data_IF_227431440108
#
_entry.id   IF_227431440108
#
_cell.length_a   1.000
_cell.length_b   1.000
_cell.length_c   1.000
_cell.angle_alpha   90.00
_cell.angle_beta   90.00
_cell.angle_gamma   90.00
#
_symmetry.space_group_name_H-M   'P 1'
#
loop_
_entity.id
_entity.type
_entity.pdbx_description
1 polymer ?
#
# COMPACT_ATOMS: atom_id res chain seq x y z
N UNK A 1 37.48 7.99 9.47
CA UNK A 1 36.36 7.02 9.65
C UNK A 1 36.52 6.72 10.39
N UNK A 2 36.33 6.39 11.36
CA UNK A 2 36.12 5.08 12.68
C UNK A 2 34.69 4.07 11.92
N UNK A 3 35.71 2.85 12.20
CA UNK A 3 34.65 1.90 12.01
C UNK A 3 34.46 0.45 12.94
N UNK A 4 33.47 0.00 13.70
CA UNK A 4 33.21 -0.45 14.83
C UNK A 4 32.88 -1.74 13.78
N UNK A 5 33.44 -3.19 14.23
CA UNK A 5 33.33 -4.32 14.22
C UNK A 5 33.43 -4.37 12.15
N UNK A 6 34.48 -3.55 11.67
CA UNK A 6 34.10 -3.78 10.08
C UNK A 6 33.33 -2.90 9.33
N UNK A 7 32.45 -2.64 10.02
CA UNK A 7 31.66 -2.08 9.39
C UNK A 7 31.18 -0.23 9.37
N UNK A 8 31.31 0.17 7.58
CA UNK A 8 31.55 1.92 7.31
C UNK A 8 30.45 2.43 8.12
N UNK A 9 30.77 3.60 8.94
CA UNK A 9 29.51 4.27 9.71
C UNK A 9 29.25 5.03 8.74
N UNK A 10 28.09 5.15 8.19
CA UNK A 10 27.62 6.18 7.49
C UNK A 10 26.39 6.37 8.08
N UNK A 11 25.72 6.99 9.26
CA UNK A 11 24.79 7.15 9.62
C UNK A 11 24.45 8.68 9.21
N UNK A 12 23.64 9.45 9.08
CA UNK A 12 23.46 10.70 9.36
C UNK A 12 22.59 11.02 10.36
N UNK A 13 23.03 11.11 11.35
CA UNK A 13 22.55 11.51 12.29
C UNK A 13 22.91 13.16 12.38
N UNK A 14 21.19 13.99 12.74
CA UNK A 14 21.41 15.02 13.28
C UNK A 14 21.68 14.74 14.84
N UNK A 15 22.85 15.65 14.72
CA UNK A 15 23.33 16.08 15.56
C UNK A 15 23.46 17.30 16.44
N UNK A 16 22.17 18.09 16.51
CA UNK A 16 22.07 19.27 16.94
C UNK A 16 21.40 19.21 18.15
N UNK A 17 20.66 18.11 18.58
CA UNK A 17 20.08 17.74 19.61
C UNK A 17 21.10 17.35 21.05
N UNK A 18 22.44 16.94 20.43
CA UNK A 18 22.87 16.08 21.28
C UNK A 18 23.69 17.30 22.55
N UNK A 19 23.49 17.05 24.05
CA UNK A 19 23.83 18.29 24.99
C UNK A 19 25.05 17.69 25.44
N UNK A 20 26.10 17.16 24.83
CA UNK A 20 27.58 16.38 25.38
C UNK A 20 27.42 15.55 26.33
N UNK A 21 27.99 14.62 25.83
CA UNK A 21 28.40 13.28 26.60
C UNK A 21 28.23 12.30 26.49
N UNK A 22 27.10 12.21 25.26
CA UNK A 22 26.42 11.04 24.64
C UNK A 22 27.85 10.44 23.96
N UNK A 23 27.35 8.97 24.14
CA UNK A 23 28.25 8.04 22.83
C UNK A 23 27.16 6.95 22.58
N UNK A 24 27.20 6.36 21.33
CA UNK A 24 26.44 5.24 20.56
C UNK A 24 27.30 4.52 21.15
N UNK A 25 26.20 3.35 21.85
CA UNK A 25 26.80 1.73 21.59
C UNK A 25 26.54 0.68 21.12
N UNK A 26 26.66 -0.19 20.96
CA UNK A 26 25.85 -1.04 20.55
C UNK A 26 25.14 -2.11 21.58
N UNK A 27 23.94 -1.88 21.75
CA UNK A 27 23.49 -3.22 22.81
C UNK A 27 23.40 -4.48 22.47
N UNK A 28 24.29 -5.32 22.79
CA UNK A 28 24.28 -7.01 22.10
C UNK A 28 22.96 -7.85 22.59
N UNK A 29 22.32 -7.79 23.64
CA UNK A 29 21.16 -7.83 24.38
C UNK A 29 20.14 -7.97 23.23
N UNK A 30 19.75 -6.59 22.79
CA UNK A 30 18.68 -6.50 21.87
C UNK A 30 19.07 -6.36 20.36
N UNK A 31 20.48 -6.50 19.83
CA UNK A 31 20.46 -6.59 18.46
C UNK A 31 20.67 -5.22 18.05
N UNK A 32 20.61 -4.09 19.16
CA UNK A 32 20.22 -2.54 18.56
C UNK A 32 21.65 -1.51 19.22
N UNK A 33 21.44 -0.78 18.63
CA UNK A 33 22.46 0.81 19.02
C UNK A 33 21.58 1.53 19.67
N UNK A 34 22.37 2.12 20.72
CA UNK A 34 21.59 2.79 21.42
C UNK A 34 22.81 3.83 21.96
N UNK A 35 21.88 5.14 22.28
CA UNK A 35 22.79 6.37 23.03
C UNK A 35 22.78 5.99 24.36
N UNK A 36 23.83 6.06 24.93
CA UNK A 36 24.09 5.96 26.36
C UNK A 36 24.96 7.65 27.04
N UNK A 37 23.67 8.49 27.77
CA UNK A 37 24.01 9.47 28.91
C UNK A 37 24.67 8.95 29.82
N UNK A 38 26.85 9.31 29.29
CA UNK A 38 28.05 8.99 30.29
C UNK A 38 27.51 9.05 31.95
N UNK A 39 26.45 9.95 32.27
CA UNK A 39 26.28 10.65 33.53
C UNK A 39 24.43 10.24 33.93
N UNK A 40 24.00 9.01 33.31
CA UNK A 40 23.22 7.74 33.55
C UNK A 40 23.46 6.31 33.83
N UNK A 41 22.93 5.98 34.05
CA UNK A 41 22.96 3.78 34.60
C UNK A 41 22.10 3.34 33.42
N UNK A 42 21.46 4.25 32.68
CA UNK A 42 19.88 3.67 31.79
C UNK A 42 20.53 3.57 30.08
N UNK A 43 20.51 2.33 29.41
CA UNK A 43 20.19 2.59 28.18
C UNK A 43 18.66 3.79 28.12
N UNK A 44 19.14 4.49 27.15
CA UNK A 44 17.93 5.22 26.54
C UNK A 44 17.71 4.28 24.96
N UNK A 45 17.05 3.77 24.62
CA UNK A 45 17.26 3.09 23.79
C UNK A 45 16.87 4.40 22.34
N UNK A 46 17.40 4.33 21.02
CA UNK A 46 16.68 4.78 20.12
C UNK A 46 15.20 4.75 19.85
N UNK A 47 14.54 5.67 19.83
CA UNK A 47 12.98 5.55 20.00
C UNK A 47 12.95 4.90 18.67
N UNK A 48 12.59 3.40 18.62
CA UNK A 48 11.71 2.51 18.39
C UNK A 48 11.03 2.89 17.11
N UNK A 49 10.92 2.61 16.21
CA UNK A 49 10.07 3.21 14.97
C UNK A 49 8.78 3.34 15.40
N UNK A 50 8.54 4.37 15.96
CA UNK A 50 6.93 4.25 16.63
C UNK A 50 5.99 5.02 15.47
N UNK A 51 5.17 4.20 14.52
CA UNK A 51 4.50 4.37 13.76
C UNK A 51 5.00 3.92 12.02
N UNK A 52 4.25 3.17 11.84
CA UNK A 52 4.06 2.38 10.60
C UNK A 52 4.21 2.92 9.74
N UNK A 53 5.03 2.42 8.53
CA UNK A 53 5.60 3.45 7.14
C UNK A 53 4.44 2.81 6.05
N UNK A 54 4.08 3.95 5.38
CA UNK A 54 2.90 3.79 4.41
C UNK A 54 4.25 3.97 3.36
N UNK A 55 4.02 3.00 2.00
CA UNK A 55 5.39 2.94 1.28
C UNK A 55 4.30 3.58 -0.20
N UNK A 56 4.69 4.24 -0.90
CA UNK A 56 4.21 4.53 -2.26
C UNK A 56 4.67 3.80 -3.86
N UNK A 57 4.91 2.76 -4.72
CA UNK A 57 6.04 2.71 -5.16
C UNK A 57 5.51 2.94 -6.90
N UNK A 58 6.04 3.50 -7.91
CA UNK A 58 5.49 3.31 -8.92
C UNK A 58 4.84 4.57 -9.34
N UNK A 59 3.94 4.08 -10.68
CA UNK A 59 3.23 4.82 -11.26
C UNK A 59 3.17 5.82 -12.30
N UNK A 60 2.09 6.70 -12.23
CA UNK A 60 2.49 7.88 -13.95
C UNK A 60 2.77 8.78 -13.09
N UNK A 61 3.63 10.32 -13.91
CA UNK A 61 4.19 11.48 -13.37
C UNK A 61 4.17 12.27 -15.29
N UNK A 62 5.48 12.44 -15.60
CA UNK A 62 5.53 12.76 -17.28
C UNK A 62 5.97 11.10 -17.83
N UNK A 63 5.81 10.27 -17.57
CA UNK A 63 5.85 8.80 -17.90
C UNK A 63 6.10 7.42 -16.96
N UNK A 64 6.08 6.56 -17.28
CA UNK A 64 6.15 5.30 -16.11
C UNK A 64 7.45 5.51 -15.12
N UNK A 65 6.83 5.92 -14.00
CA UNK A 65 7.90 5.63 -12.47
C UNK A 65 8.19 4.89 -12.00
N UNK A 66 9.61 4.28 -11.45
CA UNK A 66 9.61 3.43 -10.62
C UNK A 66 10.00 3.70 -9.51
N UNK A 67 10.17 5.13 -9.04
CA UNK A 67 10.13 5.51 -7.78
C UNK A 67 9.22 5.00 -6.31
N UNK A 68 9.80 4.56 -5.40
CA UNK A 68 9.33 4.59 -4.07
C UNK A 68 9.56 5.45 -3.24
N UNK A 69 8.26 5.85 -2.92
CA UNK A 69 8.38 7.09 -1.55
C UNK A 69 8.05 6.64 -0.41
N UNK A 70 7.95 6.80 0.35
CA UNK A 70 7.53 6.57 1.89
C UNK A 70 7.17 7.61 2.96
N UNK A 71 6.12 7.49 4.11
CA UNK A 71 5.71 8.35 4.83
C UNK A 71 5.75 7.48 6.45
N UNK A 72 5.78 8.25 7.19
CA UNK A 72 5.75 7.72 8.96
C UNK A 72 3.97 7.94 8.99
N UNK A 73 3.35 7.05 8.87
CA UNK A 73 1.70 7.16 9.20
C UNK A 73 1.32 8.23 10.49
N UNK A 74 1.75 7.57 11.39
CA UNK A 74 1.54 8.27 13.00
C UNK A 74 1.44 9.65 12.64
N UNK A 75 2.46 10.34 11.63
CA UNK A 75 2.95 11.65 11.91
C UNK A 75 2.77 12.37 10.58
N UNK A 76 1.95 13.23 10.41
CA UNK A 76 1.99 14.13 8.77
C UNK A 76 2.88 15.01 8.44
N UNK A 77 3.29 14.54 7.38
CA UNK A 77 4.56 15.55 6.92
C UNK A 77 4.71 14.41 5.22
N UNK A 78 5.67 15.26 4.68
CA UNK A 78 5.75 14.99 3.34
C UNK A 78 6.68 13.88 2.94
N UNK A 79 6.45 12.75 2.05
CA UNK A 79 7.09 11.60 1.74
C UNK A 79 8.82 11.90 1.70
N UNK A 80 9.24 11.03 1.71
CA UNK A 80 10.80 11.04 1.68
C UNK A 80 11.05 9.23 0.45
N UNK A 81 11.85 10.04 -0.09
CA UNK A 81 12.80 8.91 -0.96
C UNK A 81 12.68 7.45 -0.51
N UNK A 82 12.43 6.51 -0.75
CA UNK A 82 12.61 5.09 -0.21
C UNK A 82 13.49 4.40 -1.11
N UNK A 83 13.58 4.18 -2.76
CA UNK A 83 14.18 3.68 -3.18
C UNK A 83 13.38 3.93 -4.88
N UNK A 84 13.44 2.17 -5.27
CA UNK A 84 13.40 2.26 -6.88
C UNK A 84 12.65 0.96 -7.21
N UNK A 85 11.65 0.51 -8.30
CA UNK A 85 11.19 -0.92 -8.66
C UNK A 85 12.05 -1.42 -9.72
N UNK A 86 12.23 -2.34 -9.60
CA UNK A 86 12.98 -2.89 -11.09
C UNK A 86 12.63 -2.66 -12.48
N UNK A 87 11.41 -2.02 -12.36
CA UNK A 87 11.00 -1.40 -13.89
C UNK A 87 10.05 -0.18 -13.66
N UNK A 88 10.02 0.40 -14.29
CA UNK A 88 9.28 1.43 -14.25
C UNK A 88 8.09 1.29 -14.57
N UNK A 89 6.54 1.58 -14.02
CA UNK A 89 5.11 1.29 -14.31
C UNK A 89 4.41 2.03 -13.49
N UNK A 90 2.89 2.24 -14.10
CA UNK A 90 1.93 2.12 -13.39
C UNK A 90 0.51 1.10 -13.27
N UNK A 91 -0.49 1.51 -12.54
CA UNK A 91 -1.50 0.63 -12.18
C UNK A 91 -0.86 -0.49 -11.68
N UNK A 92 0.06 -0.60 -10.90
CA UNK A 92 0.30 -2.03 -10.15
C UNK A 92 -0.57 -2.20 -8.65
N UNK A 93 -0.57 -2.98 -8.25
CA UNK A 93 -1.00 -3.23 -6.83
C UNK A 93 0.38 -3.40 -5.65
N UNK A 94 -0.15 -3.23 -4.89
CA UNK A 94 0.42 -3.52 -3.96
C UNK A 94 0.14 -4.49 -2.54
N UNK A 95 1.10 -5.29 -1.41
CA UNK A 95 0.26 -5.49 -0.07
C UNK A 95 1.32 -6.47 0.21
N UNK A 96 1.49 -6.24 1.78
CA UNK A 96 2.58 -6.52 2.44
C UNK A 96 2.29 -7.49 3.85
N UNK A 97 2.98 -8.09 4.23
CA UNK A 97 3.53 -8.50 5.99
C UNK A 97 3.68 -7.11 6.65
N UNK A 98 4.08 -7.37 8.20
CA UNK A 98 4.53 -6.07 8.65
C UNK A 98 5.95 -5.32 8.09
N UNK A 99 6.89 -6.25 7.53
CA UNK A 99 7.74 -6.40 7.11
C UNK A 99 8.45 -6.28 5.59
N UNK A 100 8.18 -7.08 4.89
CA UNK A 100 7.79 -7.33 3.25
C UNK A 100 6.67 -6.63 2.52
N UNK A 101 7.15 -5.53 1.91
CA UNK A 101 6.17 -5.40 0.66
C UNK A 101 6.30 -5.38 -0.06
N UNK A 102 5.11 -6.09 -1.10
CA UNK A 102 5.29 -6.37 -2.52
C UNK A 102 4.42 -5.69 -3.81
N UNK A 103 4.80 -5.38 -4.82
CA UNK A 103 4.21 -4.67 -5.61
C UNK A 103 4.12 -5.47 -6.67
N UNK A 104 2.94 -5.71 -7.42
CA UNK A 104 2.74 -6.79 -8.29
C UNK A 104 1.73 -6.19 -9.88
N UNK A 105 2.21 -6.91 -10.89
CA UNK A 105 1.98 -6.42 -11.99
C UNK A 105 2.24 -5.42 -12.65
N UNK A 106 1.27 -4.44 -14.03
CA UNK A 106 0.84 -3.22 -13.74
C UNK A 106 1.13 -3.42 -15.23
N UNK A 107 1.40 -1.85 -15.58
CA UNK A 107 2.08 -1.87 -17.29
C UNK A 107 3.47 -0.62 -17.66
N UNK A 108 4.07 -1.37 -18.28
CA UNK A 108 5.58 -0.55 -18.12
C UNK A 108 5.63 0.61 -19.51
N UNK A 109 4.64 0.66 -19.86
CA UNK A 109 4.21 1.81 -20.69
C UNK A 109 4.12 1.32 -22.43
N UNK A 110 4.46 -0.17 -23.01
CA UNK A 110 4.17 -0.80 -23.82
C UNK A 110 3.11 -1.90 -23.88
N UNK A 111 3.43 -2.91 -22.78
CA UNK A 111 2.64 -3.66 -22.50
C UNK A 111 2.06 -4.47 -20.78
N UNK A 112 0.99 -4.78 -20.53
CA UNK A 112 0.81 -5.50 -19.36
C UNK A 112 2.20 -6.20 -19.14
N UNK A 113 2.74 -5.73 -17.32
CA UNK A 113 3.71 -7.01 -16.97
C UNK A 113 3.14 -8.09 -15.91
N UNK A 114 3.82 -9.34 -15.37
CA UNK A 114 3.45 -9.80 -14.58
C UNK A 114 4.46 -10.00 -13.32
N UNK A 115 5.92 -9.00 -13.54
CA UNK A 115 6.25 -9.15 -12.54
C UNK A 115 6.35 -8.80 -10.90
N UNK A 116 5.98 -9.32 -9.86
CA UNK A 116 6.47 -8.92 -8.74
C UNK A 116 7.95 -8.58 -8.12
N UNK A 117 7.62 -7.37 -7.13
CA UNK A 117 8.70 -6.99 -7.01
C UNK A 117 9.06 -7.04 -5.23
N UNK A 118 9.66 -6.74 -4.44
CA UNK A 118 9.49 -6.78 -2.97
C UNK A 118 10.93 -5.50 -2.34
N UNK A 119 10.16 -4.94 -1.22
CA UNK A 119 11.18 -4.46 -0.30
C UNK A 119 10.96 -4.84 1.12
N UNK A 120 12.15 -4.69 1.92
CA UNK A 120 12.06 -4.86 3.63
C UNK A 120 11.65 -3.44 3.86
N UNK A 121 10.34 -3.19 4.33
CA UNK A 121 9.63 -1.69 4.90
C UNK A 121 10.57 -0.97 5.31
N UNK A 122 11.66 -1.58 6.76
CA UNK A 122 12.07 -0.71 7.47
C UNK A 122 13.78 -0.40 6.92
N UNK A 123 13.88 -0.65 5.76
CA UNK A 123 15.14 -0.67 5.18
C UNK A 123 15.23 0.30 3.95
N UNK A 124 15.33 1.39 3.56
CA UNK A 124 15.31 2.07 2.11
C UNK A 124 16.33 1.59 1.53
N UNK A 125 16.04 1.69 0.46
CA UNK A 125 16.66 0.57 -1.10
C UNK A 125 16.11 0.54 -1.75
N UNK A 126 16.21 0.03 -2.72
CA UNK A 126 15.85 -0.69 -4.37
C UNK A 126 14.90 -1.78 -4.15
N UNK A 127 13.79 -1.88 -4.59
CA UNK A 127 13.14 -3.70 -4.24
C UNK A 127 14.11 -4.23 -5.28
N UNK A 128 13.75 -5.37 -5.19
CA UNK A 128 14.16 -6.94 -5.71
C UNK A 128 13.34 -7.77 -6.28
N UNK A 129 13.43 -8.43 -7.06
CA UNK A 129 12.45 -9.12 -7.69
C UNK A 129 12.04 -10.15 -6.76
N UNK A 130 10.50 -10.79 -6.41
CA UNK A 130 10.37 -11.61 -6.34
C UNK A 130 9.74 -12.89 -7.07
N UNK A 131 9.34 -12.35 -8.12
CA UNK A 131 8.60 -13.43 -9.10
C UNK A 131 7.66 -13.18 -9.94
N UNK A 132 7.04 -13.49 -10.71
CA UNK A 132 5.31 -13.24 -11.53
C UNK A 132 4.48 -13.68 -10.69
N UNK A 133 3.28 -13.07 -11.52
CA UNK A 133 1.69 -13.43 -11.48
C UNK A 133 1.47 -14.50 -12.27
N UNK A 134 0.32 -15.13 -12.62
CA UNK A 134 0.35 -15.89 -13.26
C UNK A 134 -0.22 -15.93 -14.53
N UNK A 135 -0.21 -14.51 -14.63
CA UNK A 135 -0.46 -13.99 -16.08
C UNK A 135 -0.38 -12.46 -16.09
N UNK A 136 -0.02 -11.61 -17.02
CA UNK A 136 0.49 -10.26 -17.19
C UNK A 136 -0.75 -9.68 -17.26
N UNK A 137 -0.98 -8.54 -16.16
CA UNK A 137 -1.48 -7.83 -15.71
C UNK A 137 -1.29 -6.66 -15.10
N UNK A 138 -2.31 -5.50 -15.32
CA UNK A 138 -3.10 -4.35 -14.37
C UNK A 138 -4.38 -4.07 -13.92
N UNK A 139 -4.14 -3.07 -13.25
CA UNK A 139 -5.06 -2.35 -12.61
C UNK A 139 -6.06 -3.91 -11.50
N UNK A 140 -5.22 -4.49 -11.38
CA UNK A 140 -5.55 -4.87 -10.32
C UNK A 140 -6.11 -4.62 -8.73
N UNK A 141 -7.06 -5.47 -8.11
CA UNK A 141 -6.86 -4.92 -6.70
C UNK A 141 -5.97 -6.19 -5.76
N UNK A 142 -5.39 -5.94 -4.54
CA UNK A 142 -4.59 -6.56 -3.56
C UNK A 142 -4.82 -6.17 -2.38
N UNK A 143 -4.83 -7.38 -1.48
CA UNK A 143 -4.79 -7.57 0.14
C UNK A 143 -4.33 -8.74 0.62
N UNK A 144 -4.24 -8.72 2.24
CA UNK A 144 -3.48 -10.03 2.45
C UNK A 144 -3.62 -10.00 3.74
N UNK A 145 -3.07 -11.36 4.27
CA UNK A 145 -3.33 -11.13 6.04
C UNK A 145 -2.16 -11.15 6.63
N UNK A 146 -0.97 -10.81 6.31
CA UNK A 146 0.22 -11.10 6.51
C UNK A 146 1.08 -12.14 6.05
N UNK A 147 0.66 -13.11 5.96
CA UNK A 147 1.05 -14.83 5.12
C UNK A 147 0.71 -14.75 4.24
N UNK A 148 -0.31 -14.21 3.21
CA UNK A 148 -0.93 -14.31 1.66
C UNK A 148 -0.99 -12.88 1.38
N UNK A 149 -0.53 -12.68 0.28
CA UNK A 149 -0.74 -11.60 -0.82
C UNK A 149 -1.61 -12.34 -1.46
N UNK A 150 -2.69 -11.85 -1.72
CA UNK A 150 -3.83 -12.44 -3.23
C UNK A 150 -4.00 -10.48 -3.81
N UNK A 151 -3.90 -10.92 -5.45
CA UNK A 151 -4.34 -10.23 -6.89
C UNK A 151 -5.68 -10.68 -7.12
N UNK A 152 -6.64 -9.99 -7.16
CA UNK A 152 -7.71 -10.16 -8.13
C UNK A 152 -7.86 -9.22 -9.21
N UNK A 153 -8.77 -9.63 -10.23
CA UNK A 153 -8.91 -9.51 -11.34
C UNK A 153 -7.78 -8.85 -12.26
N UNK A 154 -7.87 -7.33 -13.08
CA UNK A 154 -7.42 -6.71 -13.79
C UNK A 154 -7.44 -6.87 -14.88
N UNK A 155 -6.46 -6.02 -16.00
CA UNK A 155 -6.69 -6.37 -17.70
C UNK A 155 -5.45 -6.99 -17.99
N UNK A 156 -5.97 -7.88 -19.05
CA UNK A 156 -4.18 -8.87 -19.53
C UNK A 156 -3.73 -8.02 -20.59
N UNK A 157 -4.30 -6.83 -21.13
CA UNK A 157 -4.42 -6.27 -22.14
C UNK A 157 -5.29 -6.31 -23.70
N UNK A 158 -6.25 -7.76 -23.73
CA UNK A 158 -6.94 -7.21 -24.24
C UNK A 158 -8.38 -7.51 -23.66
N UNK A 159 -8.67 -7.81 -22.45
CA UNK A 159 -9.69 -8.28 -21.66
C UNK A 159 -9.91 -7.79 -20.61
N UNK A 160 -10.31 -7.72 -19.39
CA UNK A 160 -10.90 -7.89 -18.07
C UNK A 160 -10.83 -9.26 -17.80
N UNK A 161 -10.24 -9.83 -16.28
CA UNK A 161 -9.84 -11.04 -16.19
C UNK A 161 -10.51 -11.18 -14.69
N UNK A 162 -11.08 -12.03 -14.24
CA UNK A 162 -11.91 -12.71 -12.75
C UNK A 162 -10.54 -13.01 -12.39
N UNK A 163 -9.58 -13.51 -12.35
CA UNK A 163 -8.50 -14.56 -12.00
C UNK A 163 -7.69 -13.73 -10.27
N UNK A 164 -7.96 -14.65 -9.51
CA UNK A 164 -7.37 -14.52 -8.36
C UNK A 164 -6.13 -15.30 -8.00
N UNK A 165 -4.87 -14.77 -8.09
CA UNK A 165 -3.55 -15.48 -7.98
C UNK A 165 -3.51 -14.89 -6.51
N UNK A 166 -2.09 -15.75 -5.21
CA UNK A 166 -1.68 -15.55 -4.49
C UNK A 166 -0.39 -15.49 -4.38
N UNK A 167 0.54 -15.31 -3.26
CA UNK A 167 1.81 -15.40 -3.18
C UNK A 167 2.23 -15.42 -1.34
N UNK A 168 2.98 -16.82 -0.99
CA UNK A 168 3.18 -16.81 0.27
C UNK A 168 4.60 -15.66 0.53
N UNK A 169 4.18 -14.25 1.45
CA UNK A 169 4.90 -13.29 1.33
C UNK A 169 6.43 -13.50 1.73
N UNK A 170 6.81 -14.30 3.08
CA UNK A 170 7.59 -14.94 3.10
C UNK A 170 8.48 -15.19 2.66
N UNK A 171 8.24 -15.64 1.28
CA UNK A 171 9.02 -16.47 0.36
C UNK A 171 9.01 -16.06 -0.86
N UNK A 172 10.01 -15.62 -1.53
CA UNK A 172 10.41 -15.58 -2.87
C UNK A 172 9.95 -16.61 -3.90
N UNK A 173 8.96 -16.41 -5.06
CA UNK A 173 8.36 -17.23 -6.14
C UNK A 173 7.20 -17.15 -7.05
N UNK A 174 6.85 -17.48 -7.84
CA UNK A 174 5.92 -16.99 -8.80
C UNK A 174 4.30 -17.14 -8.02
N UNK A 175 3.59 -16.58 -8.27
CA UNK A 175 2.20 -16.60 -8.15
C UNK A 175 1.44 -18.25 -7.99
N UNK A 176 0.51 -18.26 -7.45
CA UNK A 176 -0.19 -19.49 -7.70
C UNK A 176 -1.72 -19.56 -7.71
N UNK A 177 -2.94 -19.93 -8.54
CA UNK A 177 -3.99 -19.48 -8.91
C UNK A 177 -5.11 -20.09 -7.47
N UNK A 178 -5.41 -18.73 -7.17
CA UNK A 178 -6.51 -18.83 -5.82
C UNK A 178 -7.84 -19.24 -6.31
N UNK A 179 -8.53 -18.97 -7.89
CA UNK A 179 -9.64 -18.78 -8.02
C UNK A 179 -10.17 -17.96 -8.54
N UNK A 180 -11.30 -17.50 -8.82
CA UNK A 180 -12.40 -16.13 -9.54
C UNK A 180 -13.11 -15.04 -8.83
N UNK A 181 -12.65 -14.20 -9.26
CA UNK A 181 -13.85 -12.88 -8.62
C UNK A 181 -15.10 -12.92 -9.26
N UNK A 182 -16.10 -12.63 -8.92
CA UNK A 182 -17.61 -13.11 -9.32
C UNK A 182 -17.36 -12.02 -10.39
N UNK A 183 -17.29 -11.28 -11.01
CA UNK A 183 -17.13 -10.33 -12.32
C UNK A 183 -15.42 -10.37 -12.46
N UNK A 184 -15.19 -10.60 -14.01
CA UNK A 184 -14.10 -10.61 -14.51
C UNK A 184 -14.14 -8.77 -14.82
N UNK A 185 -13.14 -7.95 -14.04
CA UNK A 185 -13.20 -6.45 -13.65
C UNK A 185 -11.78 -5.98 -13.78
N UNK A 186 -11.76 -4.73 -13.56
CA UNK A 186 -10.03 -4.07 -13.59
C UNK A 186 -10.37 -2.73 -12.88
N UNK A 187 -9.52 -2.17 -12.01
CA UNK A 187 -9.35 -0.69 -11.25
C UNK A 187 -10.20 -1.08 -10.27
N UNK A 188 -10.63 -2.00 -9.56
CA UNK A 188 -11.21 -2.45 -8.13
C UNK A 188 -10.29 -1.69 -7.12
N UNK A 189 -10.65 -0.85 -5.98
CA UNK A 189 -10.05 -1.23 -4.88
C UNK A 189 -9.80 -2.36 -3.83
N UNK A 190 -9.53 -2.59 -3.18
CA UNK A 190 -9.22 -4.06 -2.53
C UNK A 190 -8.60 -3.39 -0.78
N UNK A 191 -9.12 -4.08 0.12
CA UNK A 191 -9.05 -4.38 1.42
C UNK A 191 -8.92 -5.61 2.67
N UNK A 192 -8.58 -5.91 3.23
CA UNK A 192 -8.52 -7.00 4.28
C UNK A 192 -8.29 -6.71 5.47
N UNK A 193 -9.01 -7.62 6.31
CA UNK A 193 -8.72 -8.14 7.58
C UNK A 193 -7.65 -9.04 7.67
N UNK A 194 -7.44 -10.11 8.86
CA UNK A 194 -6.52 -11.33 9.52
C UNK A 194 -7.56 -12.24 8.45
N UNK A 195 -8.61 -12.35 7.65
CA UNK A 195 -9.17 -13.12 7.46
C UNK A 195 -9.83 -12.96 6.03
N UNK A 196 -10.34 -11.71 5.56
CA UNK A 196 -11.04 -11.55 4.92
C UNK A 196 -10.62 -10.92 3.62
N UNK A 197 -10.32 -11.23 2.04
CA UNK A 197 -9.74 -10.22 1.27
C UNK A 197 -10.99 -9.88 0.50
N UNK A 198 -11.18 -8.30 0.51
CA UNK A 198 -12.29 -7.81 0.24
C UNK A 198 -11.86 -7.23 -1.07
N UNK A 199 -12.78 -6.97 -1.94
CA UNK A 199 -12.55 -6.05 -3.50
C UNK A 199 -13.57 -5.30 -3.93
N UNK A 200 -13.55 -4.14 -4.15
CA UNK A 200 -15.09 -2.99 -4.72
C UNK A 200 -14.90 -2.41 -5.64
N UNK A 201 -16.36 -2.41 -6.59
CA UNK A 201 -15.93 -1.27 -7.62
C UNK A 201 -15.01 -1.95 -8.92
N UNK A 202 -15.07 -1.31 -9.38
CA UNK A 202 -13.46 -1.51 -10.83
C UNK A 202 -14.47 -1.24 -12.55
N UNK A 203 -14.51 -1.89 -13.16
CA UNK A 203 -14.91 -1.81 -14.38
C UNK A 203 -15.16 -3.15 -15.37
N UNK A 204 -16.23 -3.46 -15.77
CA UNK A 204 -16.71 -4.36 -16.67
C UNK A 204 -17.77 -3.90 -17.20
N UNK A 205 -17.36 -3.16 -18.83
CA UNK A 205 -18.64 -2.76 -19.42
C UNK A 205 -19.08 -1.51 -19.26
N UNK A 206 -19.26 -1.36 -18.03
CA UNK A 206 -19.14 -0.22 -17.38
C UNK A 206 -18.45 -0.24 -15.76
N UNK A 207 -19.13 1.35 -15.42
CA UNK A 207 -18.44 1.34 -13.70
C UNK A 207 -19.44 0.18 -12.92
N UNK A 208 -18.51 -0.63 -11.94
CA UNK A 208 -19.55 -1.14 -10.95
C UNK A 208 -19.80 -0.82 -9.41
N UNK A 209 -20.28 -1.10 -8.91
CA UNK A 209 -20.57 -1.17 -7.04
C UNK A 209 -20.34 -2.63 -6.24
N UNK A 210 -20.51 -3.16 -7.55
CA UNK A 210 -20.06 -4.73 -6.69
C UNK A 210 -18.93 -4.65 -6.05
N UNK A 211 -19.09 -5.77 -4.79
CA UNK A 211 -18.17 -5.76 -3.70
C UNK A 211 -17.92 -7.48 -3.75
N UNK A 212 -16.58 -8.05 -3.73
CA UNK A 212 -16.57 -9.46 -3.86
C UNK A 212 -15.84 -9.41 -2.06
N UNK A 213 -15.62 -10.59 -1.98
CA UNK A 213 -14.43 -10.95 -0.51
C UNK A 213 -14.14 -12.60 -0.78
N UNK A 214 -13.09 -13.39 -0.78
CA UNK A 214 -12.38 -14.31 -0.55
C UNK A 214 -12.34 -14.64 1.23
N UNK A 215 -11.71 -15.69 1.55
CA UNK A 215 -10.93 -16.00 2.91
C UNK A 215 -9.87 -16.59 2.80
N UNK A 216 -9.00 -15.61 2.73
CA UNK A 216 -7.14 -15.35 2.48
C UNK A 216 -7.23 -17.08 2.49
N UNK A 217 -6.95 -17.59 3.45
CA UNK A 217 -6.14 -18.79 4.54
C UNK A 217 -6.90 -19.94 3.59
N UNK A 218 -7.67 -19.58 2.50
CA UNK A 218 -8.37 -20.42 1.61
C UNK A 218 -8.43 -20.63 0.05
N UNK A 219 -8.11 -21.43 -0.36
CA UNK A 219 -8.36 -21.18 -2.02
C UNK A 219 -10.08 -21.19 -2.78
N UNK A 220 -9.84 -20.43 -3.36
CA UNK A 220 -11.54 -20.63 -3.80
C UNK A 220 -11.99 -19.40 -4.48
N UNK A 221 -12.87 -19.55 -5.09
CA UNK A 221 -13.91 -18.40 -5.88
C UNK A 221 -14.03 -17.29 -4.99
N UNK A 222 -14.32 -15.94 -5.13
CA UNK A 222 -15.08 -14.89 -4.41
C UNK A 222 -16.24 -14.99 -4.74
N UNK A 223 -17.00 -14.65 -3.40
CA UNK A 223 -18.66 -14.62 -3.01
C UNK A 223 -18.58 -13.08 -2.85
N UNK A 224 -20.23 -12.67 -3.19
CA UNK A 224 -20.77 -11.61 -2.74
C UNK A 224 -20.30 -10.90 -1.86
N UNK A 225 -20.83 -10.18 -1.27
CA UNK A 225 -20.28 -9.17 -0.15
C UNK A 225 -21.34 -7.79 -0.18
N UNK A 226 -21.88 -7.20 -1.08
CA UNK A 226 -22.40 -6.37 -1.48
C UNK A 226 -22.35 -5.33 -2.58
N UNK A 227 -22.38 -3.67 -2.05
CA UNK A 227 -22.36 -2.87 -3.07
C UNK A 227 -21.45 -1.43 -2.11
N UNK A 228 -20.75 -0.85 -3.27
CA UNK A 228 -20.37 0.40 -2.52
C UNK A 228 -21.66 1.21 -3.15
N UNK A 229 -21.89 2.47 -2.33
CA UNK A 229 -22.62 3.36 -2.46
C UNK A 229 -23.02 4.20 -3.87
N UNK A 230 -21.93 4.24 -4.21
CA UNK A 230 -21.84 4.89 -6.31
C UNK A 230 -20.93 3.37 -6.82
N UNK A 231 -21.84 3.24 -8.15
CA UNK A 231 -20.83 2.88 -9.10
C UNK A 231 -19.62 3.81 -9.74
N UNK A 232 -18.13 3.07 -9.31
CA UNK A 232 -17.09 3.52 -9.95
C UNK A 232 -16.06 3.07 -10.06
N UNK A 233 -14.84 3.06 -10.43
CA UNK A 233 -14.21 2.53 -10.91
C UNK A 233 -12.64 3.78 -10.32
N UNK A 234 -11.42 2.99 -10.75
CA UNK A 234 -10.02 3.91 -10.35
C UNK A 234 -10.06 4.06 -9.14
N UNK A 235 -10.70 3.84 -8.11
CA UNK A 235 -11.21 4.06 -6.67
C UNK A 235 -9.83 2.86 -5.79
N UNK A 236 -9.44 3.53 -5.02
CA UNK A 236 -8.71 2.27 -3.72
C UNK A 236 -8.77 2.39 -2.45
N UNK A 237 -8.29 1.44 -1.81
CA UNK A 237 -9.20 0.98 -0.29
C UNK A 237 -8.04 0.95 0.45
N UNK A 238 -8.11 0.99 2.09
CA UNK A 238 -6.95 0.73 2.83
C UNK A 238 -8.28 0.43 4.05
N UNK A 239 -7.46 -0.61 5.34
CA UNK A 239 -8.36 -1.05 6.58
C UNK A 239 -7.71 -0.47 7.41
N UNK A 240 -8.42 -0.98 9.03
CA UNK A 240 -7.46 -1.37 9.93
C UNK A 240 -8.19 -2.60 10.19
N UNK A 241 -8.57 -3.46 11.21
CA UNK A 241 -8.77 -4.36 11.82
C UNK A 241 -10.14 -5.23 11.59
N UNK A 242 -10.61 -3.91 11.10
CA UNK A 242 -12.54 -3.87 11.36
C UNK A 242 -12.99 -3.07 10.15
N UNK A 243 -12.63 -2.62 9.58
CA UNK A 243 -13.15 -1.21 8.67
C UNK A 243 -12.43 -1.09 7.39
N UNK A 244 -12.99 -1.15 6.28
CA UNK A 244 -12.51 -1.42 4.55
C UNK A 244 -13.41 -0.03 4.48
N UNK A 245 -11.87 0.57 3.65
CA UNK A 245 -12.32 2.29 3.39
C UNK A 245 -11.61 1.95 2.02
N UNK A 246 -13.10 3.04 1.20
CA UNK A 246 -12.75 2.64 -0.17
C UNK A 246 -12.70 4.58 -0.28
N UNK A 247 -11.61 5.23 -1.40
CA UNK A 247 -11.40 6.37 -1.71
C UNK A 247 -11.77 6.96 -3.02
N UNK A 248 -12.31 7.94 -3.12
CA UNK A 248 -12.02 8.23 -4.68
C UNK A 248 -12.49 7.55 -5.44
N UNK A 249 -11.78 7.74 -6.86
CA UNK A 249 -12.55 6.91 -8.62
C UNK A 249 -13.00 8.27 -9.39
N UNK A 250 -13.52 7.43 -10.02
CA UNK A 250 -14.01 7.75 -11.78
C UNK A 250 -15.62 7.49 -11.70
N UNK A 251 -16.55 8.36 -11.97
CA UNK A 251 -18.17 7.75 -11.83
C UNK A 251 -18.40 8.88 -14.18
N UNK A 252 -18.65 9.37 -13.97
CA UNK A 252 -18.55 10.21 -14.87
C UNK A 252 -17.64 11.13 -15.03
N UNK A 253 -16.98 11.62 -13.81
CA UNK A 253 -16.03 12.66 -13.65
C UNK A 253 -15.15 12.46 -12.13
N UNK A 254 -13.99 12.94 -12.22
CA UNK A 254 -13.14 12.77 -10.85
C UNK A 254 -14.49 12.30 -9.33
N UNK A 255 -14.04 11.58 -8.64
CA UNK A 255 -15.05 11.91 -7.79
C UNK A 255 -14.33 11.72 -6.46
N UNK A 256 -14.65 12.18 -5.11
CA UNK A 256 -13.79 12.63 -3.64
C UNK A 256 -14.45 11.55 -2.17
N UNK A 257 -15.76 10.89 -3.15
CA UNK A 257 -16.42 9.97 -2.52
C UNK A 257 -15.25 8.99 -1.77
N UNK A 258 -15.82 8.81 -0.08
CA UNK A 258 -15.09 7.93 0.47
C UNK A 258 -16.46 7.00 1.40
N UNK A 259 -16.35 5.65 0.93
CA UNK A 259 -17.47 4.81 1.68
C UNK A 259 -16.52 3.71 2.91
N UNK A 260 -17.30 3.34 3.59
CA UNK A 260 -16.83 2.08 4.51
C UNK A 260 -17.36 0.88 4.44
N UNK A 261 -16.85 0.18 4.88
CA UNK A 261 -17.69 -1.48 5.14
C UNK A 261 -17.23 -1.80 6.28
N UNK A 262 -17.94 -2.81 7.51
CA UNK A 262 -17.47 -3.75 8.85
C UNK A 262 -17.29 -5.02 7.89
N UNK A 263 -15.77 -5.32 7.35
CA UNK A 263 -15.24 -6.39 6.98
C UNK A 263 -15.67 -7.89 7.57
N UNK A 264 -15.86 -7.83 8.87
CA UNK A 264 -16.66 -9.19 9.20
C UNK A 264 -17.60 -9.46 9.01
N UNK A 265 -18.78 -8.39 7.99
CA UNK A 265 -19.99 -8.57 8.00
C UNK A 265 -20.58 -8.32 6.66
N UNK A 266 -20.80 -9.21 6.08
CA UNK A 266 -21.15 -8.96 4.77
C UNK A 266 -22.36 -7.83 4.72
N UNK A 267 -22.35 -6.87 3.41
CA UNK A 267 -23.54 -6.13 3.36
C UNK A 267 -23.18 -4.49 2.40
N UNK A 268 -24.20 -4.11 2.21
CA UNK A 268 -23.47 -2.26 1.29
C UNK A 268 -22.46 -1.63 2.46
N UNK A 269 -21.94 -0.90 1.28
CA UNK A 269 -21.48 0.12 2.00
C UNK A 269 -21.64 1.53 2.86
N UNK A 270 -21.02 1.92 3.22
CA UNK A 270 -22.17 3.10 4.05
C UNK A 270 -20.94 4.40 4.09
N UNK A 271 -21.45 5.70 3.49
CA UNK A 271 -20.82 6.76 3.49
C UNK A 271 -20.07 7.46 4.74
N UNK A 272 -18.58 7.55 4.72
CA UNK A 272 -17.48 7.57 5.20
C UNK A 272 -17.65 9.32 5.48
N UNK A 273 -16.90 10.09 4.31
CA UNK A 273 -17.23 11.66 3.92
C UNK A 273 -16.64 11.23 2.66
N UNK A 274 -15.30 12.94 2.26
CA UNK A 274 -15.08 13.08 1.18
C UNK A 274 -13.45 12.87 1.28
N UNK A 275 -12.73 12.92 0.21
CA UNK A 275 -10.88 13.25 0.31
C UNK A 275 -11.03 14.84 0.44
N UNK A 276 -9.66 15.36 0.01
CA UNK A 276 -9.46 16.70 0.13
C UNK A 276 -9.67 17.11 -1.25
N UNK A 277 -9.65 16.49 -1.99
CA UNK A 277 -10.32 16.75 -3.90
C UNK A 277 -10.59 15.67 -4.41
N UNK A 278 -11.53 15.57 -5.01
CA UNK A 278 -11.80 14.83 -6.37
C UNK A 278 -10.98 13.90 -7.09
N UNK A 279 -10.94 13.28 -7.21
CA UNK A 279 -9.65 12.06 -7.74
C UNK A 279 -9.57 10.87 -7.81
N UNK A 280 -9.30 10.34 -8.98
CA UNK A 280 -9.28 8.57 -9.49
C UNK A 280 -7.38 8.09 -9.86
N UNK A 281 -7.76 7.25 -9.29
CA UNK A 281 -6.73 6.31 -9.53
C UNK A 281 -5.17 7.23 -8.46
N UNK A 282 -5.34 7.34 -6.96
CA UNK A 282 -5.45 7.67 -5.67
C UNK A 282 -4.25 6.36 -5.71
N UNK A 283 -3.41 5.97 -4.66
CA UNK A 283 -3.01 4.88 -4.01
C UNK A 283 -3.11 5.09 -2.44
N UNK A 284 -3.30 3.99 -1.46
CA UNK A 284 -3.50 3.72 -0.30
C UNK A 284 -2.77 3.02 0.46
N UNK A 285 -2.22 3.43 1.98
CA UNK A 285 -1.82 2.52 2.94
C UNK A 285 -2.53 2.82 3.97
N UNK A 286 -2.46 2.21 5.16
CA UNK A 286 -3.14 2.29 6.66
C UNK A 286 -2.31 1.79 7.52
N UNK A 287 -2.51 2.07 8.93
CA UNK A 287 -2.06 1.60 9.94
C UNK A 287 -3.20 1.23 10.93
N UNK A 288 -3.21 0.73 11.92
CA UNK A 288 -4.41 0.50 12.66
C UNK A 288 -5.61 1.81 12.97
N UNK A 289 -4.92 2.93 12.73
CA UNK A 289 -5.74 4.02 13.16
C UNK A 289 -6.07 4.60 11.62
N UNK A 290 -5.07 5.24 11.13
CA UNK A 290 -5.06 5.76 9.58
C UNK A 290 -5.24 5.26 8.38
N UNK A 291 -6.16 5.58 7.58
CA UNK A 291 -6.31 5.53 6.55
C UNK A 291 -5.65 6.85 5.34
N UNK A 292 -4.36 6.64 4.71
CA UNK A 292 -3.93 7.33 4.06
C UNK A 292 -4.20 7.31 2.53
N UNK A 293 -4.11 8.29 1.98
CA UNK A 293 -4.77 8.14 0.05
C UNK A 293 -3.84 9.52 -0.26
N UNK A 294 -2.44 8.95 -1.29
CA UNK A 294 -1.67 9.41 -1.84
C UNK A 294 -1.75 9.29 -3.74
N UNK A 295 -1.73 10.61 -4.16
CA UNK A 295 -1.56 11.16 -5.33
C UNK A 295 -2.92 10.91 -5.77
N UNK A 296 -2.80 10.71 -7.58
CA UNK A 296 -3.94 11.07 -8.40
C UNK A 296 -4.12 11.36 -9.60
N UNK A 297 -5.14 11.35 -10.54
CA UNK A 297 -5.27 11.88 -11.66
C UNK A 297 -5.06 13.18 -11.67
N UNK A 298 -4.51 13.70 -12.75
CA UNK A 298 -4.07 15.10 -13.03
C UNK A 298 -2.43 15.33 -12.55
N UNK A 299 -1.48 14.64 -12.47
CA UNK A 299 -1.00 13.94 -11.33
C UNK A 299 -0.83 15.17 -10.25
N UNK A 300 -1.52 14.47 -9.18
CA UNK A 300 -0.93 15.52 -7.87
C UNK A 300 -0.19 14.90 -6.82
N UNK A 301 0.45 15.84 -5.98
CA UNK A 301 1.72 15.09 -4.92
C UNK A 301 0.66 15.11 -3.73
N UNK A 302 -0.41 15.40 -3.79
CA UNK A 302 -1.46 16.04 -2.32
C UNK A 302 -1.30 14.31 -1.71
N UNK A 303 -1.18 14.43 -0.08
CA UNK A 303 -1.55 12.97 0.47
C UNK A 303 -2.50 13.48 1.16
N UNK A 304 -3.92 12.60 1.24
CA UNK A 304 -4.58 13.10 2.64
C UNK A 304 -4.56 12.05 3.67
N UNK A 305 -5.33 12.05 4.69
CA UNK A 305 -5.89 10.98 5.61
C UNK A 305 -7.12 11.06 6.24
N UNK A 306 -7.63 10.00 6.81
CA UNK A 306 -8.72 9.04 7.51
C UNK A 306 -8.40 9.04 8.74
N UNK A 307 -9.13 9.06 9.70
CA UNK A 307 -9.40 7.98 11.27
C UNK A 307 -10.24 7.42 10.83
N UNK A 308 -9.47 5.92 10.81
CA UNK A 308 -10.73 4.93 9.55
C UNK A 308 -12.06 4.66 11.15
N UNK A 309 -11.70 4.63 12.34
CA UNK A 309 -12.73 4.41 13.25
C UNK A 309 -13.89 5.60 13.13
N UNK A 310 -13.66 6.71 12.99
CA UNK A 310 -14.64 7.75 12.85
C UNK A 310 -15.08 8.23 11.19
N UNK A 311 -16.56 8.41 11.24
CA UNK A 311 -16.49 9.05 9.74
C UNK A 311 -15.90 10.56 9.25
N UNK A 312 -15.70 10.83 8.61
CA UNK A 312 -15.30 12.89 8.56
C UNK A 312 -14.58 12.95 6.99
N UNK A 313 -14.79 13.79 6.84
CA UNK A 313 -13.93 14.36 5.57
C UNK A 313 -12.29 14.01 5.69
N UNK A 314 -11.54 13.65 4.64
CA UNK A 314 -10.10 13.26 5.16
C UNK A 314 -9.42 14.90 5.21
N UNK A 315 -8.26 14.75 5.98
CA UNK A 315 -7.40 15.88 5.95
C UNK A 315 -6.33 15.49 5.59
N UNK A 316 -5.48 16.75 4.95
CA UNK A 316 -4.27 16.94 4.61
C UNK A 316 -3.24 16.46 5.70
N UNK A 317 -2.65 15.36 4.97
CA UNK A 317 -1.50 15.21 5.60
C UNK A 317 0.47 15.45 5.16
N UNK A 318 0.06 15.99 3.86
CA UNK A 318 1.63 16.22 2.95
C UNK A 318 1.40 15.69 1.54
N UNK A 319 2.45 15.86 1.14
CA UNK A 319 2.65 15.54 -0.20
C UNK A 319 4.14 14.70 -0.89
N UNK A 320 3.35 13.58 -1.65
CA UNK A 320 4.73 12.66 -2.46
C UNK A 320 5.87 13.96 -3.25
N UNK A 321 7.18 13.12 -2.88
CA UNK A 321 8.24 13.79 -3.79
C UNK A 321 8.22 14.12 -5.01
N UNK A 322 6.92 13.05 -6.05
CA UNK A 322 6.75 13.50 -7.12
C UNK A 322 5.10 13.63 -7.51
N UNK A 323 4.45 14.21 -7.59
CA UNK A 323 3.28 14.36 -8.31
C UNK A 323 2.84 13.18 -9.30
N UNK A 324 2.01 12.24 -8.92
CA UNK A 324 1.87 11.05 -9.92
C UNK A 324 0.42 10.16 -9.54
N UNK A 325 0.29 9.90 -10.19
CA UNK A 325 -0.80 8.76 -10.13
C UNK A 325 -1.10 7.61 -10.46
N UNK A 326 -1.69 6.61 -10.47
CA UNK A 326 -1.45 4.82 -10.55
C UNK A 326 -0.37 4.77 -9.91
N UNK A 327 0.08 4.73 -8.73
CA UNK A 327 1.00 3.84 -7.90
C UNK A 327 0.63 2.98 -6.86
N UNK A 328 1.09 1.70 -6.67
CA UNK A 328 0.88 1.10 -5.97
C UNK A 328 1.54 1.50 -3.99
N UNK A 329 0.61 1.24 -3.12
CA UNK A 329 0.60 1.72 -2.05
C UNK A 329 0.33 0.26 -0.99
N UNK A 330 1.23 0.51 0.13
CA UNK A 330 1.28 -0.82 0.76
C UNK A 330 1.51 -0.40 2.39
N UNK A 331 1.72 -0.63 3.39
CA UNK A 331 2.00 0.03 4.69
C UNK A 331 2.53 -1.62 5.77
N UNK A 332 3.52 -1.49 6.96
CA UNK A 332 3.97 -2.10 7.34
C UNK A 332 4.57 -1.36 8.88
N UNK A 333 5.32 -2.24 9.90
CA UNK A 333 5.40 -1.34 11.04
C UNK A 333 7.47 -1.91 10.87
#
# INVERSE_FOLDING_TARGET
MRKINGVPFTAHTDLSNLTGGEVLKWDSTNTLMAWEDQDSTGFVPLPAWVGGRGVFGGGEASGKSNIIDYITIATTGNALDFGDLTVARNNMVACSDSTTGVFAGGHDGSSPVNVIDYITISTIGNALDFGDLTTARYGTGACSDGTYGVFGGGQDGASSVNTIDYITISTTGNALDFGDLTVARYSAGACSDSTKGVFGGGLAGGNLNTIDYVTIATTGNALDFGDLTVTRRYLTACSDSTRGVFGGGYISSTNDTIDYITIATTGNATDFGNLTGARYFPSACSDATKGVFGGGNGPVNTIDYVTIATTSNATDFGDLTVARDSAGGLSGD
#
